data_IF_592303504627
#
_entry.id   IF_592303504627
#
_cell.length_a   1.000
_cell.length_b   1.000
_cell.length_c   1.000
_cell.angle_alpha   90.00
_cell.angle_beta   90.00
_cell.angle_gamma   90.00
#
_symmetry.space_group_name_H-M   'P 1'
#
loop_
_entity.id
_entity.type
_entity.pdbx_description
1 polymer ?
#
# COMPACT_ATOMS: atom_id res chain seq x y z
N UNK A 1 34.01 -41.28 -30.12
CA UNK A 1 34.02 -41.14 -29.17
C UNK A 1 34.37 -40.03 -28.19
N UNK A 2 33.83 -40.13 -26.92
CA UNK A 2 33.46 -38.81 -26.17
C UNK A 2 32.07 -38.18 -26.17
N UNK A 3 31.23 -38.63 -25.00
CA UNK A 3 30.44 -38.02 -24.96
C UNK A 3 30.72 -36.46 -23.54
N UNK A 4 29.85 -35.49 -23.92
CA UNK A 4 29.95 -34.43 -22.98
C UNK A 4 29.17 -35.48 -21.79
N UNK A 5 29.28 -34.38 -20.36
CA UNK A 5 28.56 -34.97 -19.01
C UNK A 5 26.84 -34.74 -19.02
N UNK A 6 26.13 -35.89 -18.46
CA UNK A 6 24.91 -35.80 -17.88
C UNK A 6 25.01 -34.60 -16.39
N UNK A 7 23.83 -33.91 -15.93
CA UNK A 7 23.75 -33.50 -15.16
C UNK A 7 23.07 -32.08 -14.75
N UNK A 8 22.01 -31.73 -14.91
CA UNK A 8 20.98 -30.68 -14.23
C UNK A 8 19.90 -30.19 -14.52
N UNK A 9 18.89 -31.52 -13.64
CA UNK A 9 17.37 -31.54 -14.43
C UNK A 9 17.26 -30.35 -14.14
N UNK A 10 16.62 -29.56 -14.92
CA UNK A 10 16.09 -28.44 -15.41
C UNK A 10 14.51 -28.49 -15.61
N UNK A 11 13.90 -29.01 -14.41
CA UNK A 11 12.19 -29.17 -14.87
C UNK A 11 12.02 -29.61 -13.39
N UNK A 12 11.66 -28.85 -12.62
CA UNK A 12 10.48 -28.51 -11.56
C UNK A 12 10.04 -27.12 -10.99
N UNK A 13 9.27 -26.47 -12.48
CA UNK A 13 8.86 -25.33 -12.16
C UNK A 13 7.65 -25.90 -12.13
N UNK A 14 7.09 -25.50 -10.29
CA UNK A 14 5.54 -25.49 -9.64
C UNK A 14 4.57 -25.02 -10.34
N UNK A 15 3.61 -25.92 -11.00
CA UNK A 15 2.43 -25.54 -11.79
C UNK A 15 1.48 -25.13 -10.66
N UNK A 16 1.15 -23.56 -10.92
CA UNK A 16 0.16 -22.98 -10.93
C UNK A 16 -0.30 -22.26 -12.15
N UNK A 17 -2.08 -23.06 -12.46
CA UNK A 17 -2.85 -22.37 -13.08
C UNK A 17 -2.14 -21.93 -14.35
N UNK A 18 -2.11 -22.82 -15.02
CA UNK A 18 -1.80 -23.16 -16.90
C UNK A 18 -1.34 -21.95 -17.80
N UNK A 19 -0.65 -20.77 -17.14
CA UNK A 19 0.31 -19.93 -17.63
C UNK A 19 1.49 -20.56 -17.95
N UNK A 20 2.29 -20.86 -19.04
CA UNK A 20 3.83 -20.68 -19.23
C UNK A 20 4.23 -19.46 -18.34
N UNK A 21 5.29 -19.59 -17.36
CA UNK A 21 6.09 -18.94 -16.48
C UNK A 21 7.58 -18.61 -17.88
N UNK A 22 7.13 -17.63 -18.12
CA UNK A 22 8.08 -17.05 -18.91
C UNK A 22 9.50 -16.72 -17.98
N UNK A 23 10.50 -17.27 -17.87
CA UNK A 23 11.07 -16.59 -17.19
C UNK A 23 11.28 -15.20 -17.20
N UNK A 24 11.23 -14.06 -16.48
CA UNK A 24 11.38 -13.28 -16.12
C UNK A 24 12.80 -12.82 -16.02
N UNK A 25 13.11 -11.62 -17.00
CA UNK A 25 14.71 -11.74 -16.41
C UNK A 25 14.78 -11.20 -15.38
N UNK A 26 15.82 -11.28 -14.12
CA UNK A 26 16.31 -10.67 -13.07
C UNK A 26 16.03 -9.00 -13.53
N UNK A 27 14.94 -8.81 -12.09
CA UNK A 27 14.92 -6.87 -12.20
C UNK A 27 15.40 -6.22 -11.09
N UNK A 28 15.49 -5.47 -11.36
CA UNK A 28 15.55 -4.48 -10.68
C UNK A 28 14.91 -3.46 -9.53
N UNK A 29 14.53 -3.59 -8.58
CA UNK A 29 13.47 -2.71 -7.56
C UNK A 29 14.06 -1.93 -6.74
N UNK A 30 13.61 -0.90 -6.59
CA UNK A 30 14.26 -0.39 -5.48
C UNK A 30 12.90 0.30 -4.70
N UNK A 31 13.02 0.62 -3.31
CA UNK A 31 12.49 0.52 -2.14
C UNK A 31 13.27 1.46 -1.37
N UNK A 32 12.04 2.69 -1.81
CA UNK A 32 12.24 4.11 -1.40
C UNK A 32 11.46 4.46 0.54
N UNK A 33 12.24 4.58 1.13
CA UNK A 33 11.59 4.69 2.55
C UNK A 33 11.17 3.28 3.17
N UNK A 34 12.23 2.38 2.59
CA UNK A 34 12.17 1.20 3.14
C UNK A 34 11.64 0.58 4.77
N UNK A 35 12.78 1.60 5.53
CA UNK A 35 12.70 1.28 6.84
C UNK A 35 11.06 2.16 7.78
N UNK A 36 10.28 2.46 6.86
CA UNK A 36 8.72 2.39 7.51
C UNK A 36 8.18 0.70 8.03
N UNK A 37 7.81 1.52 9.51
CA UNK A 37 7.58 0.17 9.92
C UNK A 37 6.19 -0.42 9.72
N UNK A 38 5.23 0.51 8.93
CA UNK A 38 4.24 -0.14 8.00
C UNK A 38 3.85 -0.71 6.49
N UNK A 39 5.33 0.10 5.78
CA UNK A 39 4.87 -0.56 4.47
C UNK A 39 6.26 -1.14 4.29
N UNK A 40 7.61 -1.13 4.83
CA UNK A 40 8.89 -1.65 4.47
C UNK A 40 8.50 -3.67 4.92
N UNK A 41 8.17 -3.89 5.47
CA UNK A 41 7.85 -5.42 6.06
C UNK A 41 7.14 -6.13 5.22
N UNK A 42 5.89 -5.33 5.09
CA UNK A 42 4.77 -6.51 3.82
C UNK A 42 5.31 -5.70 2.53
N UNK A 43 6.13 -5.06 2.01
CA UNK A 43 6.30 -4.66 0.67
C UNK A 43 7.75 -5.85 0.50
N UNK A 44 8.61 -6.16 1.11
CA UNK A 44 9.68 -7.15 1.82
C UNK A 44 9.05 -7.98 1.16
N UNK A 45 8.13 -8.80 2.62
CA UNK A 45 7.14 -10.19 2.34
C UNK A 45 7.07 -10.55 1.09
N UNK A 46 6.35 -9.42 0.18
CA UNK A 46 5.72 -9.77 -0.89
C UNK A 46 6.83 -9.84 -1.68
N UNK A 47 7.68 -9.04 -1.79
CA UNK A 47 8.78 -9.55 -2.62
C UNK A 47 9.51 -10.76 -2.52
N UNK A 48 9.51 -11.25 -1.17
CA UNK A 48 9.98 -12.14 -0.94
C UNK A 48 8.76 -13.70 -1.44
N UNK A 49 7.49 -13.51 -1.83
CA UNK A 49 6.76 -14.41 -2.01
C UNK A 49 6.73 -14.43 -3.42
N UNK A 50 6.85 -14.01 -4.10
CA UNK A 50 6.98 -13.84 -5.38
C UNK A 50 7.95 -14.73 -5.74
N UNK A 51 7.58 -15.68 -6.57
CA UNK A 51 8.73 -16.66 -7.40
C UNK A 51 9.22 -15.84 -9.02
N UNK A 52 8.51 -15.22 -9.24
CA UNK A 52 8.87 -15.01 -10.53
C UNK A 52 10.20 -13.71 -10.53
N UNK A 53 10.10 -13.13 -9.05
CA UNK A 53 11.53 -12.52 -8.95
C UNK A 53 12.40 -13.12 -8.56
N UNK A 54 12.29 -14.27 -8.59
CA UNK A 54 14.14 -15.21 -8.53
C UNK A 54 15.15 -14.49 -8.93
N UNK A 55 16.42 -13.97 -8.36
CA UNK A 55 17.28 -13.53 -8.77
C UNK A 55 17.11 -11.77 -9.04
N UNK A 56 15.78 -11.47 -8.90
CA UNK A 56 16.18 -10.12 -9.00
C UNK A 56 16.66 -9.54 -8.03
N UNK A 57 17.68 -8.09 -8.44
CA UNK A 57 18.02 -7.29 -6.77
C UNK A 57 16.28 -6.44 -6.63
N UNK A 58 16.53 -6.76 -5.04
CA UNK A 58 15.90 -5.51 -3.73
C UNK A 58 16.59 -4.61 -3.27
N UNK A 59 16.55 -3.36 -3.92
CA UNK A 59 17.50 -2.48 -3.38
C UNK A 59 16.76 -1.34 -1.73
N UNK A 60 17.13 -1.59 -1.01
CA UNK A 60 16.07 -0.99 0.31
C UNK A 60 17.04 0.58 0.60
N UNK A 61 16.21 1.29 0.39
CA UNK A 61 16.59 2.76 0.52
C UNK A 61 16.16 3.59 1.89
N UNK A 62 16.82 3.99 2.47
CA UNK A 62 15.91 4.99 3.77
C UNK A 62 17.20 6.03 4.16
N UNK A 63 16.57 7.23 4.94
CA UNK A 63 17.43 8.60 5.20
C UNK A 63 17.73 8.10 6.45
N UNK A 64 17.57 6.98 7.02
CA UNK A 64 17.47 6.85 8.60
C UNK A 64 18.33 5.20 8.59
N UNK A 65 19.98 5.85 8.56
CA UNK A 65 21.02 4.28 8.39
C UNK A 65 20.45 3.25 9.18
N UNK A 66 20.16 3.60 10.57
CA UNK A 66 20.40 2.21 11.60
C UNK A 66 19.05 1.62 11.68
N UNK A 67 17.93 2.46 11.15
CA UNK A 67 16.19 1.24 10.99
C UNK A 67 16.63 0.63 9.64
N UNK A 68 17.67 1.50 8.73
CA UNK A 68 18.10 0.50 7.28
C UNK A 68 18.66 -0.35 7.27
N UNK A 69 19.59 -0.65 8.47
CA UNK A 69 20.24 -1.82 8.25
C UNK A 69 19.59 -2.61 9.46
N UNK A 70 18.32 -2.69 10.74
CA UNK A 70 17.53 -3.47 10.39
C UNK A 70 16.65 -4.06 9.84
N UNK A 71 16.22 -3.11 8.75
CA UNK A 71 15.32 -3.34 7.88
C UNK A 71 16.05 -4.75 6.54
N UNK A 72 17.28 -3.99 6.42
CA UNK A 72 17.72 -5.18 5.61
C UNK A 72 18.00 -6.68 5.87
N UNK A 73 18.46 -6.32 7.27
CA UNK A 73 18.90 -7.64 7.95
C UNK A 73 17.80 -8.19 8.13
N UNK A 74 16.53 -7.92 8.36
CA UNK A 74 15.09 -8.91 8.53
C UNK A 74 15.02 -9.14 7.20
N UNK A 75 15.34 -8.36 5.63
CA UNK A 75 15.26 -8.62 4.28
C UNK A 75 15.79 -10.07 3.87
N UNK A 76 17.25 -9.63 4.48
CA UNK A 76 17.84 -11.08 4.39
C UNK A 76 17.32 -12.31 4.97
N UNK A 77 16.97 -12.35 6.26
CA UNK A 77 16.64 -13.51 6.79
C UNK A 77 15.23 -13.99 6.31
N UNK A 78 14.27 -13.28 5.87
CA UNK A 78 13.21 -13.56 5.52
C UNK A 78 12.95 -14.13 3.19
N UNK A 79 14.29 -13.56 2.99
CA UNK A 79 14.53 -14.09 2.02
C UNK A 79 15.59 -15.72 1.89
N UNK A 80 16.15 -15.75 2.74
CA UNK A 80 16.92 -17.18 3.38
C UNK A 80 16.04 -18.46 3.28
N UNK A 81 15.07 -17.85 4.44
CA UNK A 81 13.88 -18.83 4.92
C UNK A 81 12.57 -19.32 4.24
N UNK A 82 12.58 -18.15 3.04
CA UNK A 82 12.00 -18.55 2.04
C UNK A 82 12.41 -19.15 0.71
N UNK A 83 14.16 -19.29 0.76
CA UNK A 83 14.71 -19.21 -0.48
C UNK A 83 14.10 -18.67 -1.39
N UNK A 84 13.89 -17.72 -1.34
CA UNK A 84 13.51 -16.53 -2.68
C UNK A 84 14.35 -16.39 -3.82
N UNK A 85 16.04 -16.53 -3.23
CA UNK A 85 17.08 -15.98 -4.26
C UNK A 85 17.01 -14.99 -4.65
N UNK A 86 16.29 -13.88 -3.97
CA UNK A 86 16.49 -12.12 -4.00
C UNK A 86 17.81 -11.68 -3.79
N UNK A 87 18.77 -10.98 -4.91
CA UNK A 87 20.07 -10.19 -4.09
C UNK A 87 19.41 -8.87 -3.41
N UNK A 88 19.83 -8.94 -2.49
CA UNK A 88 19.29 -7.87 -1.41
C UNK A 88 20.42 -7.01 -0.79
N UNK A 89 20.47 -5.54 -1.16
CA UNK A 89 20.99 -4.55 -1.38
C UNK A 89 20.53 -3.55 -0.50
N UNK A 90 21.37 -2.64 0.36
CA UNK A 90 20.85 -1.17 0.56
C UNK A 90 21.53 0.13 0.94
N UNK A 91 20.91 1.53 0.70
CA UNK A 91 21.94 2.38 0.72
C UNK A 91 21.15 3.52 1.26
N UNK A 92 21.59 4.54 2.26
CA UNK A 92 20.83 5.84 2.52
C UNK A 92 20.82 6.58 1.08
N UNK A 93 21.77 6.60 0.25
CA UNK A 93 21.66 7.50 -0.59
C UNK A 93 21.11 7.14 -2.10
N UNK A 94 19.77 7.28 -2.30
CA UNK A 94 18.95 7.10 -3.22
C UNK A 94 19.61 7.20 -4.98
N UNK A 95 20.11 7.67 -4.98
CA UNK A 95 20.92 7.95 -6.45
C UNK A 95 22.21 7.10 -6.87
N UNK A 96 22.50 6.58 -6.19
CA UNK A 96 23.12 5.27 -6.03
C UNK A 96 22.41 3.65 -6.39
N UNK A 97 21.27 4.08 -5.91
CA UNK A 97 20.08 2.59 -5.80
C UNK A 97 18.90 3.13 -7.30
N UNK A 98 19.02 3.95 -7.60
CA UNK A 98 18.74 3.83 -8.95
C UNK A 98 18.77 3.73 -10.45
N UNK A 99 20.12 3.54 -10.69
CA UNK A 99 20.68 3.70 -11.74
C UNK A 99 19.81 1.79 -12.51
N UNK A 100 19.68 1.83 -13.55
CA UNK A 100 19.31 0.32 -14.01
C UNK A 100 17.93 0.60 -12.95
N UNK A 101 17.29 0.44 -12.31
CA UNK A 101 15.95 0.27 -11.69
C UNK A 101 14.93 -0.02 -13.03
N UNK A 102 13.67 -1.22 -12.65
CA UNK A 102 12.84 -0.84 -13.48
C UNK A 102 11.56 -0.76 -12.89
N UNK A 103 11.43 -0.61 -11.93
CA UNK A 103 10.51 -0.06 -10.63
C UNK A 103 11.22 0.15 -9.19
N UNK A 104 10.84 1.59 -9.38
CA UNK A 104 10.95 2.61 -7.99
C UNK A 104 9.61 2.54 -6.98
N UNK A 105 9.36 2.10 -5.98
CA UNK A 105 8.05 2.20 -4.50
C UNK A 105 8.79 3.05 -4.06
N UNK A 106 7.55 4.08 -3.87
CA UNK A 106 7.93 5.09 -2.82
C UNK A 106 6.63 5.14 -1.47
N UNK A 107 7.26 4.81 -0.29
CA UNK A 107 6.87 4.96 1.00
C UNK A 107 7.10 6.03 2.10
N UNK A 108 7.29 7.20 1.40
CA UNK A 108 8.08 8.22 2.36
C UNK A 108 7.26 9.13 2.95
N UNK A 109 7.08 9.55 4.15
CA UNK A 109 6.67 10.53 5.01
C UNK A 109 7.83 11.08 6.13
N UNK A 110 7.98 12.43 6.10
CA UNK A 110 9.19 13.01 7.63
C UNK A 110 7.86 13.36 8.33
N UNK A 111 7.93 13.17 9.38
CA UNK A 111 7.62 13.44 10.55
C UNK A 111 6.22 13.42 10.72
N UNK A 112 6.00 11.96 9.76
CA UNK A 112 4.29 11.53 9.68
C UNK A 112 2.81 12.51 10.49
N UNK A 113 3.12 11.15 11.14
CA UNK A 113 2.62 11.49 12.37
C UNK A 113 2.63 12.81 13.33
N UNK A 114 3.57 13.53 14.15
CA UNK A 114 3.59 14.51 14.59
C UNK A 114 3.36 15.65 13.67
N UNK A 115 3.48 15.99 12.52
CA UNK A 115 3.12 16.57 11.70
C UNK A 115 1.51 16.75 11.10
N UNK A 116 1.10 15.07 11.09
CA UNK A 116 -0.54 15.37 10.62
C UNK A 116 -2.05 15.18 11.66
N UNK A 117 -1.33 14.96 13.41
CA UNK A 117 -1.68 15.69 14.17
C UNK A 117 -1.95 17.28 14.69
N UNK A 118 -0.97 17.97 13.62
CA UNK A 118 -0.74 19.81 13.40
C UNK A 118 -1.84 20.03 12.93
N UNK A 119 -1.95 18.85 11.52
CA UNK A 119 -2.79 19.48 10.09
C UNK A 119 -4.54 18.89 10.52
N UNK A 120 -4.61 18.32 11.51
CA UNK A 120 -5.53 17.93 12.19
C UNK A 120 -6.04 19.35 13.31
N UNK A 121 -5.28 19.60 14.31
CA UNK A 121 -6.07 20.04 15.69
C UNK A 121 -6.05 21.24 15.36
N UNK A 122 -4.76 22.30 13.99
CA UNK A 122 -4.40 23.70 13.67
C UNK A 122 -6.14 24.21 12.82
N UNK A 123 -6.67 23.48 12.11
CA UNK A 123 -7.70 23.67 11.81
C UNK A 123 -8.99 24.14 12.34
N UNK A 124 -8.78 22.96 13.75
CA UNK A 124 -9.60 22.64 14.26
C UNK A 124 -9.97 23.41 15.65
N UNK A 125 -8.96 24.08 15.82
CA UNK A 125 -8.52 25.02 16.63
C UNK A 125 -9.19 26.57 16.30
N UNK A 126 -9.30 26.97 15.05
CA UNK A 126 -9.64 28.40 14.40
C UNK A 126 -11.61 27.99 13.77
N UNK A 127 -11.97 26.50 14.26
CA UNK A 127 -13.13 26.48 13.77
C UNK A 127 -13.86 25.79 12.19
N UNK A 128 -12.52 25.23 11.94
CA UNK A 128 -12.53 24.64 10.16
C UNK A 128 -12.58 22.83 10.77
N UNK A 129 -13.76 22.30 10.83
CA UNK A 129 -14.01 21.04 10.81
C UNK A 129 -13.72 20.41 9.70
N UNK A 130 -13.09 19.04 10.04
CA UNK A 130 -12.75 17.82 9.09
C UNK A 130 -12.34 16.60 10.02
N UNK A 131 -12.53 15.20 9.06
CA UNK A 131 -12.69 14.25 10.04
C UNK A 131 -11.47 13.64 9.82
N UNK A 132 -10.50 13.45 8.92
CA UNK A 132 -8.99 12.60 9.06
C UNK A 132 -8.19 13.72 8.76
N UNK A 133 -8.34 14.14 7.38
CA UNK A 133 -7.51 15.57 7.07
C UNK A 133 -5.74 15.08 6.77
N UNK A 134 -5.82 13.63 6.12
CA UNK A 134 -4.66 13.03 5.44
C UNK A 134 -4.50 13.80 3.98
N UNK A 135 -5.53 13.50 3.43
CA UNK A 135 -5.85 13.31 2.00
C UNK A 135 -6.62 14.71 1.34
N UNK A 136 -7.78 15.27 2.22
CA UNK A 136 -8.83 15.87 1.81
C UNK A 136 -8.65 17.80 3.08
N UNK A 137 -9.11 18.17 2.97
CA UNK A 137 -9.16 19.60 3.45
C UNK A 137 -7.62 20.23 3.69
N UNK A 138 -8.10 21.16 4.68
CA UNK A 138 -6.96 22.17 4.90
C UNK A 138 -5.79 20.96 5.40
N UNK A 139 -6.03 20.25 6.25
CA UNK A 139 -4.96 19.47 6.61
C UNK A 139 -4.22 18.63 5.09
N UNK A 140 -5.31 17.95 4.65
CA UNK A 140 -4.55 17.13 3.16
C UNK A 140 -3.67 18.41 2.61
N UNK A 141 -4.20 19.66 2.37
CA UNK A 141 -3.42 20.68 1.82
C UNK A 141 -2.10 21.03 2.19
N UNK A 142 -1.76 21.13 3.33
CA UNK A 142 -0.88 21.11 4.07
C UNK A 142 0.19 20.03 4.05
N UNK A 143 -0.46 18.70 4.37
CA UNK A 143 0.39 17.48 3.63
C UNK A 143 0.65 17.19 2.33
N UNK A 144 0.33 17.71 1.52
CA UNK A 144 0.26 18.14 -0.09
C UNK A 144 1.65 18.64 -0.08
N UNK A 145 1.38 19.95 0.53
CA UNK A 145 2.43 20.72 0.38
C UNK A 145 3.93 20.45 1.13
N UNK A 146 4.24 19.32 1.72
CA UNK A 146 5.27 18.90 2.21
C UNK A 146 5.72 17.68 1.21
N UNK A 147 4.81 16.87 0.85
CA UNK A 147 5.01 15.84 0.39
C UNK A 147 5.22 15.96 -1.55
N UNK A 148 4.68 16.63 -2.09
CA UNK A 148 4.48 16.77 -3.12
C UNK A 148 6.11 17.18 -3.41
N UNK A 149 7.14 18.36 -3.22
CA UNK A 149 8.15 18.58 -3.27
C UNK A 149 9.43 16.91 -3.10
N UNK A 150 9.15 16.61 -1.62
CA UNK A 150 9.86 15.21 -1.92
C UNK A 150 9.63 14.04 -2.87
N UNK A 151 8.60 13.95 -3.58
CA UNK A 151 8.20 12.89 -4.55
C UNK A 151 8.82 13.41 -5.96
N UNK A 152 8.52 14.69 -6.48
CA UNK A 152 8.78 15.30 -6.93
C UNK A 152 10.12 15.41 -7.40
N UNK A 153 11.42 15.68 -6.08
CA UNK A 153 12.79 15.30 -6.27
C UNK A 153 12.53 13.70 -6.34
N UNK A 154 12.62 12.82 -6.36
CA UNK A 154 12.82 11.82 -6.41
C UNK A 154 12.07 11.23 -7.60
N UNK A 155 11.57 11.30 -8.43
CA UNK A 155 10.98 11.74 -9.82
C UNK A 155 11.74 12.45 -10.86
N UNK A 156 12.04 13.64 -10.74
CA UNK A 156 13.15 14.11 -11.81
C UNK A 156 14.68 13.21 -11.03
N UNK A 157 15.41 12.81 -10.34
CA UNK A 157 15.94 11.37 -10.22
C UNK A 157 15.91 10.28 -10.60
N UNK A 158 15.05 9.98 -10.79
CA UNK A 158 14.19 8.74 -12.01
C UNK A 158 14.37 9.45 -13.26
N UNK A 159 14.04 10.47 -14.08
CA UNK A 159 14.02 11.18 -15.29
C UNK A 159 15.63 10.93 -15.71
N UNK A 160 16.40 11.04 -14.93
CA UNK A 160 18.24 10.97 -15.15
C UNK A 160 18.68 9.56 -15.03
N UNK A 161 17.93 8.54 -13.91
CA UNK A 161 18.96 7.96 -13.81
C UNK A 161 18.26 6.49 -14.22
N UNK A 162 16.91 6.62 -14.04
CA UNK A 162 16.30 5.24 -14.61
C UNK A 162 14.96 5.76 -15.32
N UNK A 163 15.03 6.75 -16.57
CA UNK A 163 13.80 6.79 -16.87
C UNK A 163 13.24 6.14 -17.68
N UNK A 164 13.44 4.70 -18.05
CA UNK A 164 12.58 3.64 -18.28
C UNK A 164 12.11 3.45 -17.03
N UNK A 165 12.13 3.79 -15.89
CA UNK A 165 11.05 2.52 -14.39
C UNK A 165 9.81 2.98 -14.36
N UNK A 166 8.86 2.38 -13.68
CA UNK A 166 7.72 2.15 -13.36
C UNK A 166 7.64 3.08 -11.83
N UNK A 167 7.30 4.15 -11.43
CA UNK A 167 7.07 4.44 -10.36
C UNK A 167 5.67 3.71 -9.40
N UNK A 168 5.72 3.56 -8.69
CA UNK A 168 5.04 2.78 -7.25
C UNK A 168 5.06 3.35 -6.41
N UNK A 169 3.61 4.30 -6.48
CA UNK A 169 3.90 5.04 -5.19
C UNK A 169 2.31 4.76 -4.01
N UNK A 170 3.26 5.01 -2.68
CA UNK A 170 2.16 4.95 -2.06
C UNK A 170 2.04 5.76 -0.72
N UNK A 171 2.99 6.99 -1.42
CA UNK A 171 2.82 8.30 -0.41
C UNK A 171 1.73 9.08 -0.24
N UNK A 172 0.88 9.67 0.59
CA UNK A 172 -0.18 10.38 0.58
C UNK A 172 0.22 11.96 0.54
N UNK A 173 -0.37 12.92 -0.17
CA UNK A 173 -1.83 12.91 -0.41
C UNK A 173 -2.01 11.85 -1.95
N UNK A 174 -2.13 10.97 -2.50
CA UNK A 174 -2.03 9.97 -3.29
C UNK A 174 -2.42 10.71 -4.62
N UNK A 175 -3.95 10.78 -4.66
CA UNK A 175 -4.55 11.90 -5.73
C UNK A 175 -3.89 13.09 -5.84
N UNK A 176 -3.16 13.85 -5.29
CA UNK A 176 -2.66 15.18 -5.30
C UNK A 176 -0.79 14.77 -5.84
N UNK A 177 -0.34 14.08 -5.65
CA UNK A 177 1.26 13.26 -5.84
C UNK A 177 1.09 13.10 -7.02
N UNK A 178 -0.37 12.23 -7.67
CA UNK A 178 -0.35 12.17 -8.80
C UNK A 178 -0.31 12.93 -10.01
N UNK A 179 -1.49 14.06 -9.28
CA UNK A 179 -1.68 15.16 -10.32
C UNK A 179 -0.48 15.85 -10.50
N UNK A 180 0.18 16.05 -9.38
CA UNK A 180 2.12 16.75 -9.48
C UNK A 180 2.84 16.10 -10.86
N UNK A 181 2.73 14.79 -10.36
CA UNK A 181 3.87 13.53 -11.03
C UNK A 181 3.48 13.93 -12.53
N UNK A 182 1.71 14.29 -13.11
CA UNK A 182 1.53 13.67 -14.13
C UNK A 182 1.76 15.49 -14.83
N UNK A 183 1.65 16.25 -13.88
CA UNK A 183 1.91 17.95 -14.62
C UNK A 183 3.06 18.16 -14.89
N UNK A 184 4.43 17.73 -14.04
CA UNK A 184 5.39 18.13 -13.59
C UNK A 184 6.82 17.21 -14.04
N UNK A 185 6.41 15.82 -14.60
CA UNK A 185 7.50 14.68 -15.32
C UNK A 185 6.96 14.11 -16.10
N UNK A 186 7.88 13.58 -16.42
CA UNK A 186 7.35 12.65 -17.96
C UNK A 186 7.12 11.01 -17.32
N UNK A 187 7.75 10.53 -16.15
CA UNK A 187 7.63 9.76 -15.95
C UNK A 187 6.26 8.71 -15.76
N UNK A 188 6.40 7.37 -16.58
CA UNK A 188 5.43 6.27 -15.65
C UNK A 188 5.01 6.62 -14.58
N UNK A 189 3.95 6.41 -13.59
CA UNK A 189 3.99 5.85 -12.57
C UNK A 189 2.46 5.21 -12.30
N UNK A 190 2.05 4.68 -11.11
CA UNK A 190 0.78 4.03 -10.61
C UNK A 190 0.91 4.45 -9.50
N UNK A 191 -0.24 5.03 -8.60
CA UNK A 191 -0.75 5.45 -7.99
C UNK A 191 -1.23 4.07 -6.73
N UNK A 192 -0.81 3.86 -5.70
CA UNK A 192 -1.51 2.88 -5.32
C UNK A 192 -1.95 2.92 -3.45
N UNK A 193 -3.13 1.88 -3.46
CA UNK A 193 -3.84 2.39 -2.16
C UNK A 193 -4.68 1.14 -1.74
N UNK A 194 -5.02 0.52 -0.17
CA UNK A 194 -5.53 -0.30 0.18
C UNK A 194 -6.91 -0.16 -0.41
N UNK A 195 -7.70 1.01 -0.46
CA UNK A 195 -8.92 1.23 -0.38
C UNK A 195 -9.65 0.31 -0.83
N UNK A 196 -9.78 -0.11 -1.83
CA UNK A 196 -10.60 -0.72 -2.91
C UNK A 196 -11.16 -2.42 -1.48
N UNK A 197 -10.07 -2.49 -1.04
CA UNK A 197 -10.27 -3.92 -0.07
C UNK A 197 -10.78 -3.58 1.03
N UNK A 198 -10.24 -2.61 1.69
CA UNK A 198 -11.23 -2.00 2.74
C UNK A 198 -12.85 -1.90 2.44
N UNK A 199 -13.27 -1.95 1.29
CA UNK A 199 -14.67 -1.24 0.72
C UNK A 199 -14.66 -2.78 0.37
N UNK A 200 -14.56 -3.97 -0.41
CA UNK A 200 -14.66 -5.34 0.01
C UNK A 200 -14.78 -5.97 1.20
N UNK A 201 -14.08 -5.45 2.54
CA UNK A 201 -13.73 -6.04 3.61
C UNK A 201 -15.71 -5.19 4.12
N UNK A 202 -15.80 -3.92 4.04
CA UNK A 202 -17.45 -3.60 4.39
C UNK A 202 -18.34 -4.11 4.07
N UNK A 203 -18.22 -4.43 2.67
CA UNK A 203 -19.22 -5.41 2.21
C UNK A 203 -19.82 -6.43 2.38
N UNK A 204 -18.39 -7.45 2.73
CA UNK A 204 -18.44 -8.93 3.42
C UNK A 204 -18.79 -8.73 4.93
N UNK A 205 -18.43 -8.17 5.78
CA UNK A 205 -18.92 -7.49 6.62
C UNK A 205 -20.37 -7.48 6.74
N UNK A 206 -21.74 -6.18 6.12
CA UNK A 206 -22.58 -6.33 5.48
C UNK A 206 -23.51 -7.36 5.59
N UNK A 207 -23.02 -8.20 4.46
CA UNK A 207 -23.60 -9.06 3.06
C UNK A 207 -23.40 -10.53 4.46
N UNK A 208 -22.39 -10.84 5.09
CA UNK A 208 -22.24 -11.84 5.21
C UNK A 208 -20.97 -12.83 4.29
N UNK A 209 -21.44 -12.46 3.28
CA UNK A 209 -20.16 -12.78 2.06
C UNK A 209 -18.89 -12.58 2.57
N UNK A 210 -17.71 -14.03 2.27
CA UNK A 210 -16.41 -13.68 2.31
C UNK A 210 -15.91 -12.64 1.32
N UNK A 211 -14.78 -12.08 1.66
CA UNK A 211 -14.64 -10.94 1.18
C UNK A 211 -13.75 -11.47 -0.27
N UNK A 212 -13.13 -12.75 -0.03
CA UNK A 212 -11.84 -13.16 -1.40
C UNK A 212 -13.25 -13.77 -2.47
N UNK A 213 -14.72 -13.63 -2.32
CA UNK A 213 -15.82 -14.08 -3.47
C UNK A 213 -16.35 -12.63 -3.91
N UNK A 214 -15.37 -11.38 -3.31
CA UNK A 214 -16.26 -10.31 -4.06
C UNK A 214 -15.50 -10.01 -5.52
N UNK A 215 -15.74 -9.70 -6.52
CA UNK A 215 -14.96 -8.86 -7.86
C UNK A 215 -15.88 -7.50 -7.56
N UNK A 216 -15.56 -6.62 -7.98
CA UNK A 216 -16.09 -5.18 -8.28
C UNK A 216 -15.26 -4.34 -9.44
N UNK A 217 -15.84 -3.74 -10.18
CA UNK A 217 -15.24 -2.43 -10.68
C UNK A 217 -15.33 -1.18 -9.94
N UNK A 218 -14.56 -0.64 -9.67
CA UNK A 218 -14.14 1.35 -8.76
C UNK A 218 -14.27 2.09 -9.41
N UNK A 219 -14.37 2.74 -9.48
CA UNK A 219 -14.14 4.25 -9.88
C UNK A 219 -14.36 5.85 -8.96
N UNK A 220 -13.46 6.91 -9.31
CA UNK A 220 -13.06 8.21 -8.24
C UNK A 220 -11.76 8.40 -8.36
N UNK A 221 -11.72 9.13 -6.95
CA UNK A 221 -10.49 9.27 -6.37
C UNK A 221 -9.95 8.22 -5.49
N UNK A 222 -8.57 8.23 -5.04
CA UNK A 222 -8.23 7.99 -3.64
C UNK A 222 -8.71 8.50 -2.80
N UNK A 223 -9.43 7.83 -1.76
CA UNK A 223 -10.28 7.79 -0.68
C UNK A 223 -11.46 8.18 -1.15
N UNK A 224 -11.69 8.36 -2.21
CA UNK A 224 -13.05 9.25 -2.56
C UNK A 224 -13.58 8.39 -3.87
N UNK A 225 -14.11 6.95 -3.72
CA UNK A 225 -14.28 6.47 -5.03
C UNK A 225 -15.38 5.29 -4.70
N UNK A 226 -16.12 4.93 -5.79
CA UNK A 226 -17.42 4.08 -5.47
C UNK A 226 -17.32 2.76 -6.36
N UNK A 227 -18.34 1.81 -5.84
CA UNK A 227 -18.04 0.64 -6.47
C UNK A 227 -19.53 0.93 -7.64
N UNK A 228 -18.60 0.79 -9.44
CA UNK A 228 -19.98 1.13 -10.28
C UNK A 228 -20.37 -0.39 -10.62
N UNK A 229 -19.81 -1.32 -10.14
CA UNK A 229 -20.78 -2.69 -10.07
C UNK A 229 -19.92 -3.35 -9.21
N UNK A 230 -20.51 -3.89 -8.35
CA UNK A 230 -20.14 -5.62 -7.58
C UNK A 230 -21.19 -6.64 -7.72
N UNK A 231 -20.39 -8.07 -7.51
CA UNK A 231 -20.25 -9.06 -8.26
C UNK A 231 -20.03 -10.26 -7.28
N UNK A 232 -21.05 -11.36 -7.01
CA UNK A 232 -20.35 -12.69 -6.16
C UNK A 232 -19.72 -13.21 -7.39
N UNK A 233 -18.26 -13.23 -7.02
CA UNK A 233 -16.91 -14.09 -7.85
C UNK A 233 -17.70 -15.28 -8.61
N UNK A 234 -18.09 -16.26 -7.36
CA UNK A 234 -18.85 -17.47 -8.30
C UNK A 234 -19.78 -17.47 -8.57
N UNK A 235 -20.54 -16.89 -8.38
CA UNK A 235 -22.24 -17.10 -9.39
C UNK A 235 -22.18 -15.87 -10.42
N UNK A 236 -21.32 -15.02 -10.69
CA UNK A 236 -21.68 -13.73 -11.23
C UNK A 236 -23.02 -13.09 -11.23
N UNK A 237 -23.70 -13.28 -9.79
CA UNK A 237 -24.49 -12.57 -9.25
C UNK A 237 -24.42 -10.40 -9.15
N UNK A 238 -25.42 -9.91 -8.97
CA UNK A 238 -25.19 -8.58 -8.54
C UNK A 238 -25.38 -8.67 -7.10
N UNK A 239 -24.57 -8.32 -6.59
CA UNK A 239 -24.10 -7.75 -5.00
C UNK A 239 -25.28 -6.88 -4.65
N UNK A 240 -25.88 -5.58 -5.52
CA UNK A 240 -26.70 -3.90 -4.98
C UNK A 240 -27.55 -4.31 -4.63
N UNK A 241 -28.51 -5.44 -4.67
CA UNK A 241 -29.83 -6.06 -3.99
C UNK A 241 -29.96 -7.20 -2.64
N UNK A 242 -29.04 -7.23 -2.44
CA UNK A 242 -28.42 -7.80 -1.29
C UNK A 242 -27.95 -6.80 -0.11
N UNK A 243 -27.03 -6.04 -1.02
CA UNK A 243 -26.06 -4.68 0.01
C UNK A 243 -27.65 -3.83 0.50
N UNK A 244 -28.34 -3.45 -0.59
CA UNK A 244 -29.56 -2.80 0.49
C UNK A 244 -30.57 -3.49 1.18
N UNK A 245 -30.64 -4.55 0.43
CA UNK A 245 -31.76 -5.32 1.85
C UNK A 245 -30.88 -5.72 3.38
N UNK A 246 -29.06 -5.97 3.03
CA UNK A 246 -28.58 -5.95 4.16
C UNK A 246 -28.48 -4.40 4.69
N UNK A 247 -28.31 -3.60 4.45
CA UNK A 247 -28.45 -2.21 5.00
C UNK A 247 -29.69 -1.70 5.43
N UNK A 248 -30.31 -2.45 5.09
CA UNK A 248 -31.54 -2.04 5.64
C UNK A 248 -31.88 -2.31 7.73
N UNK A 249 -31.03 -3.35 7.73
CA UNK A 249 -31.36 -4.25 9.15
C UNK A 249 -29.84 -4.02 9.66
N UNK A 250 -28.92 -3.65 9.05
CA UNK A 250 -27.38 -3.84 9.98
C UNK A 250 -27.30 -2.34 11.28
N UNK A 251 -26.47 -2.79 11.93
CA UNK A 251 -26.25 -1.87 12.93
C UNK A 251 -25.92 -0.59 12.28
N UNK A 252 -26.75 0.69 12.31
CA UNK A 252 -26.79 2.09 12.54
C UNK A 252 -25.50 2.74 12.15
N UNK A 253 -24.60 2.54 13.39
CA UNK A 253 -23.35 2.87 13.49
C UNK A 253 -22.29 2.31 13.07
N UNK A 254 -22.39 1.29 11.95
CA UNK A 254 -21.52 0.81 11.08
C UNK A 254 -21.38 1.74 10.15
N UNK A 255 -20.66 2.60 9.64
CA UNK A 255 -20.03 3.30 8.73
C UNK A 255 -21.03 4.05 8.29
N UNK A 256 -22.10 5.03 9.02
CA UNK A 256 -22.78 5.50 8.92
C UNK A 256 -22.84 6.63 7.65
N UNK A 257 -21.69 7.34 7.88
CA UNK A 257 -21.56 8.25 6.58
C UNK A 257 -21.15 7.41 5.19
N UNK A 258 -20.68 6.18 5.01
CA UNK A 258 -20.42 5.48 3.82
C UNK A 258 -22.03 4.61 3.65
N UNK A 259 -22.95 4.58 4.45
CA UNK A 259 -23.86 3.72 4.26
C UNK A 259 -25.01 5.27 3.77
N UNK A 260 -25.25 6.27 4.75
CA UNK A 260 -26.01 7.61 4.28
C UNK A 260 -25.29 7.73 3.02
N UNK A 261 -24.05 7.84 2.34
CA UNK A 261 -23.69 7.76 0.71
C UNK A 261 -23.96 6.62 0.07
N UNK A 262 -24.15 5.94 0.11
CA UNK A 262 -24.77 4.63 -0.41
C UNK A 262 -26.48 4.54 -0.36
N UNK A 263 -27.02 4.95 0.32
CA UNK A 263 -28.35 5.39 -0.07
C UNK A 263 -28.87 6.46 -0.82
N UNK A 264 -27.90 7.29 -0.82
CA UNK A 264 -28.26 8.69 -1.90
C UNK A 264 -27.81 8.66 -3.49
N UNK A 265 -26.60 7.68 -3.65
CA UNK A 265 -26.09 7.61 -4.78
C UNK A 265 -26.56 6.52 -5.48
N UNK A 266 -27.15 5.87 -4.30
CA UNK A 266 -27.05 4.04 -4.85
C UNK A 266 -26.52 3.04 -4.84
N UNK A 267 -24.67 3.51 -5.10
CA UNK A 267 -23.98 3.33 -5.50
C UNK A 267 -22.86 2.86 -4.12
N UNK A 268 -22.19 2.10 -3.89
CA UNK A 268 -21.26 1.75 -2.43
C UNK A 268 -20.42 2.48 -2.63
N UNK A 269 -19.83 3.24 -1.71
CA UNK A 269 -18.67 3.90 -1.71
C UNK A 269 -17.31 3.44 -0.69
N UNK A 270 -16.16 3.86 -0.95
CA UNK A 270 -15.06 3.30 -0.21
C UNK A 270 -14.11 4.12 -0.08
N UNK A 271 -13.22 4.31 0.93
CA UNK A 271 -12.64 2.72 1.72
C UNK A 271 -13.68 3.13 3.01
N UNK A 272 -13.81 3.87 3.44
CA UNK A 272 -14.46 4.05 4.79
C UNK A 272 -14.97 5.52 4.98
N UNK A 273 -15.62 5.71 6.32
CA UNK A 273 -16.00 6.84 6.53
C UNK A 273 -15.41 8.13 6.97
N UNK A 274 -14.45 7.92 7.58
CA UNK A 274 -13.21 8.64 7.75
C UNK A 274 -12.17 9.43 6.67
N UNK A 275 -12.10 8.44 5.87
CA UNK A 275 -11.31 8.31 4.26
C UNK A 275 -12.89 9.29 3.36
N UNK A 276 -13.77 9.46 3.41
CA UNK A 276 -14.59 9.52 2.56
C UNK A 276 -14.48 11.14 2.75
N UNK A 277 -15.03 11.17 4.05
CA UNK A 277 -15.57 11.92 5.44
C UNK A 277 -14.08 13.34 5.09
N UNK A 278 -13.28 12.82 4.39
CA UNK A 278 -12.67 14.06 4.16
C UNK A 278 -12.38 15.05 3.02
N UNK A 279 -13.51 14.50 2.06
CA UNK A 279 -13.84 15.11 1.12
C UNK A 279 -15.26 15.99 0.92
N UNK A 280 -15.80 15.55 2.38
CA UNK A 280 -17.38 15.84 2.43
C UNK A 280 -17.97 16.86 3.28
N UNK A 281 -17.77 18.45 3.57
CA UNK A 281 -17.88 19.32 4.40
C UNK A 281 -18.91 19.27 5.29
N UNK A 282 -19.84 18.49 5.70
CA UNK A 282 -20.65 17.86 6.50
C UNK A 282 -20.60 16.68 6.94
N UNK A 283 -19.48 16.16 6.97
CA UNK A 283 -19.29 14.04 7.55
C UNK A 283 -18.75 14.01 8.82
N UNK A 284 -18.35 15.77 9.04
CA UNK A 284 -17.90 15.62 10.97
C UNK A 284 -18.94 15.54 11.33
N UNK A 285 -20.55 15.56 10.64
CA UNK A 285 -22.14 15.18 11.47
C UNK A 285 -22.27 13.75 12.00
N UNK A 286 -21.69 12.88 10.68
CA UNK A 286 -21.60 11.48 11.01
C UNK A 286 -20.21 10.63 11.37
N UNK A 287 -19.21 11.35 11.23
CA UNK A 287 -17.96 10.82 11.62
C UNK A 287 -17.11 11.22 13.34
N UNK A 288 -17.58 11.95 13.44
CA UNK A 288 -17.27 12.89 14.50
C UNK A 288 -16.08 13.97 14.15
N UNK A 289 -15.12 14.91 15.25
CA UNK A 289 -14.11 15.00 15.22
C UNK A 289 -13.20 14.75 15.98
N UNK A 290 -12.84 13.48 16.63
CA UNK A 290 -12.15 13.22 17.28
C UNK A 290 -10.64 12.71 15.89
N UNK A 291 -10.70 12.65 15.18
CA UNK A 291 -9.63 12.63 14.28
C UNK A 291 -8.98 11.13 14.42
N UNK A 292 -7.79 11.21 13.82
CA UNK A 292 -6.72 9.65 13.64
C UNK A 292 -6.99 9.24 15.18
N UNK A 293 -6.41 8.05 15.11
CA UNK A 293 -6.33 7.49 16.50
C UNK A 293 -4.54 7.81 16.84
N UNK A 294 -3.83 8.54 16.92
CA UNK A 294 -2.44 8.36 16.44
C UNK A 294 -2.41 6.99 17.89
N UNK A 295 -2.32 7.13 18.85
CA UNK A 295 -2.02 6.58 20.21
C UNK A 295 -2.15 4.92 19.61
N UNK A 296 -3.18 4.26 19.01
CA UNK A 296 -3.25 3.30 18.78
C UNK A 296 -2.50 2.58 17.32
N UNK A 297 -2.20 3.97 16.21
CA UNK A 297 -1.28 3.56 15.33
C UNK A 297 0.40 3.96 15.79
N UNK A 298 0.45 4.32 16.68
CA UNK A 298 1.76 4.39 17.36
C UNK A 298 2.21 3.17 17.71
N UNK A 299 1.67 2.28 19.23
CA UNK A 299 1.40 1.11 19.48
C UNK A 299 1.22 -0.15 18.63
N UNK A 300 0.45 0.10 17.38
CA UNK A 300 1.16 -0.77 16.37
C UNK A 300 1.85 -0.73 15.41
N UNK A 301 2.73 0.49 14.98
CA UNK A 301 4.30 0.54 14.44
C UNK A 301 4.90 -0.04 15.29
N UNK A 302 4.74 0.71 16.55
CA UNK A 302 6.16 -0.04 17.82
C UNK A 302 6.08 -1.34 17.75
N UNK A 303 5.08 -2.01 17.68
CA UNK A 303 5.20 -3.62 17.70
C UNK A 303 5.35 -4.30 16.75
N UNK A 304 4.80 -3.42 15.30
CA UNK A 304 5.66 -3.74 14.06
C UNK A 304 6.98 -3.89 14.57
N UNK A 305 7.68 -2.67 14.39
CA UNK A 305 8.43 -2.91 14.85
C UNK A 305 9.54 -3.14 15.53
N UNK A 306 9.18 -3.85 16.58
CA UNK A 306 9.67 -4.53 17.36
C UNK A 306 9.84 -5.97 16.93
N UNK A 307 8.51 -6.46 16.31
CA UNK A 307 8.62 -7.93 15.53
C UNK A 307 9.70 -7.48 14.38
N UNK A 308 10.04 -7.03 13.48
CA UNK A 308 11.25 -6.76 12.64
C UNK A 308 12.42 -6.95 12.89
N UNK A 309 12.59 -5.98 14.36
CA UNK A 309 13.79 -6.07 15.36
C UNK A 309 14.35 -7.58 15.70
N UNK A 310 13.37 -7.99 16.38
CA UNK A 310 13.33 -9.38 17.08
C UNK A 310 14.04 -10.50 15.68
N UNK A 311 12.91 -10.43 14.43
CA UNK A 311 13.71 -10.89 13.56
C UNK A 311 14.76 -10.98 12.60
N UNK A 312 15.06 -9.37 12.85
CA UNK A 312 16.53 -9.38 12.22
C UNK A 312 17.35 -9.51 12.89
N UNK A 313 17.48 -9.53 14.30
CA UNK A 313 18.57 -10.10 15.66
C UNK A 313 18.71 -11.16 15.76
N UNK A 314 17.56 -11.96 15.51
CA UNK A 314 17.48 -13.40 15.60
C UNK A 314 16.92 -14.37 16.43
N UNK A 315 15.79 -13.32 17.39
CA UNK A 315 15.29 -13.96 18.28
C UNK A 315 13.95 -14.38 18.37
N UNK A 316 13.47 -13.80 16.88
CA UNK A 316 12.34 -14.36 16.64
C UNK A 316 12.86 -15.21 15.00
N UNK A 317 12.08 -16.09 14.87
CA UNK A 317 12.47 -16.64 13.71
C UNK A 317 11.44 -16.18 12.89
N UNK A 318 12.06 -15.93 11.22
CA UNK A 318 11.40 -15.65 10.28
C UNK A 318 10.15 -16.17 10.01
N UNK A 319 8.78 -16.05 9.85
CA UNK A 319 7.30 -16.73 9.62
C UNK A 319 7.71 -17.74 8.26
N UNK A 320 7.12 -18.97 8.29
CA UNK A 320 7.10 -19.58 7.07
C UNK A 320 6.56 -19.18 5.82
N UNK A 321 6.69 -19.52 4.91
CA UNK A 321 5.99 -18.52 3.12
C UNK A 321 4.48 -18.51 3.16
N UNK A 322 3.83 -19.41 3.87
CA UNK A 322 2.42 -19.81 3.98
C UNK A 322 1.90 -18.55 4.85
N UNK A 323 2.57 -18.53 6.57
CA UNK A 323 2.13 -17.65 7.10
C UNK A 323 2.43 -16.05 6.61
N UNK A 324 3.16 -15.73 5.85
CA UNK A 324 3.41 -14.11 5.33
C UNK A 324 2.74 -13.76 4.17
N UNK A 325 1.61 -14.60 3.25
CA UNK A 325 0.37 -14.14 2.56
C UNK A 325 -0.41 -13.43 3.05
N UNK A 326 -1.08 -11.93 2.76
CA UNK A 326 -1.92 -11.60 3.34
C UNK A 326 -2.87 -11.80 3.81
N UNK A 327 -4.34 -11.96 4.85
CA UNK A 327 -5.04 -12.22 4.51
C UNK A 327 -6.06 -11.53 3.98
#
# INVERSE_FOLDING_TARGET
MLRPPSGFPLERLLYSHGRSVKLMRPTKIVLIGAASASFGPRIIADAVLTPELRGSTLVLVDIDGERLGVMAAYARRLNEAADAGLLIQHTPERKQALPEAEFVITSVAIKRDELWKLDFQIPLKYGIKQVLGENGGPGGLSHALRNIPIILDIAHDMEKLCPGALLLNFSNPESRIGLALSRYTGLRFVGLCHGISMGYASIARLTGLPADDLEGIAAGLNHFAWFLDIRRKSTGEDLYPLLREADKHYDPSFYPLTRRMFRLYGLYPHPSDDHIGEYLSFAWEECGLEGYDFERADAYRAQSWRRVLDIAQGKEKAPDPGQMRPS
#
